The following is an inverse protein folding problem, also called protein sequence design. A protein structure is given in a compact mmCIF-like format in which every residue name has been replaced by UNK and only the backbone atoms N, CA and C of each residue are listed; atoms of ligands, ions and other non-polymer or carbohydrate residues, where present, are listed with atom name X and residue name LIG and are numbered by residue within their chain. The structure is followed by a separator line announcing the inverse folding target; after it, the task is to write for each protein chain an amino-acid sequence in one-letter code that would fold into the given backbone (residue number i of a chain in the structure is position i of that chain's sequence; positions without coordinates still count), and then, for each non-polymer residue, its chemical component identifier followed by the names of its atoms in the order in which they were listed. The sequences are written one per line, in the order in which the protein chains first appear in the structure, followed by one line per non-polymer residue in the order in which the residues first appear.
data_IF_661472018706
#
_entry.id   IF_661472018706
#
_cell.length_a   1.000
_cell.length_b   1.000
_cell.length_c   1.000
_cell.angle_alpha   90.00
_cell.angle_beta   90.00
_cell.angle_gamma   90.00
#
_symmetry.space_group_name_H-M   'P 1'
#
loop_
_entity.id
_entity.type
_entity.pdbx_description
1 polymer ?
#
# COMPACT_ATOMS: atom_id res chain seq x y z
N UNK A 1 5.30 19.15 -9.39
CA UNK A 1 5.89 19.26 -10.38
C UNK A 1 7.46 19.79 -10.16
N UNK A 2 8.23 19.27 -10.14
CA UNK A 2 9.97 19.63 -9.84
C UNK A 2 10.24 19.03 -11.25
N UNK A 3 9.90 18.30 -12.12
CA UNK A 3 10.72 18.18 -13.49
C UNK A 3 10.88 18.78 -14.44
N UNK A 4 9.96 20.41 -13.88
CA UNK A 4 10.33 21.03 -14.92
C UNK A 4 11.01 22.44 -14.61
N UNK A 5 11.85 22.59 -13.54
CA UNK A 5 12.12 23.47 -12.54
C UNK A 5 14.17 23.11 -13.43
N UNK A 6 14.53 22.33 -14.38
CA UNK A 6 15.49 22.89 -15.09
C UNK A 6 15.51 24.01 -15.88
N UNK A 7 16.75 24.14 -16.48
CA UNK A 7 17.03 25.42 -17.42
C UNK A 7 16.67 24.35 -18.65
N UNK A 8 15.83 25.48 -19.66
CA UNK A 8 15.40 24.95 -20.91
C UNK A 8 16.16 24.36 -21.68
N UNK A 9 16.46 23.09 -22.46
CA UNK A 9 17.50 22.24 -23.11
C UNK A 9 16.52 21.80 -24.09
N UNK A 10 16.36 22.17 -25.56
CA UNK A 10 15.56 21.43 -25.95
C UNK A 10 15.77 20.20 -26.73
N UNK A 11 17.22 19.54 -27.00
CA UNK A 11 17.68 18.09 -26.69
C UNK A 11 16.91 17.23 -25.79
N UNK A 12 16.87 18.01 -24.56
CA UNK A 12 16.46 16.55 -23.18
C UNK A 12 14.79 16.86 -23.62
N UNK A 13 14.35 17.83 -24.52
CA UNK A 13 12.58 18.17 -24.42
C UNK A 13 11.67 16.25 -24.83
N UNK A 14 12.31 15.97 -26.16
CA UNK A 14 11.97 14.57 -26.19
C UNK A 14 11.95 13.03 -25.57
N UNK A 15 13.29 13.17 -24.82
CA UNK A 15 13.51 11.90 -23.75
C UNK A 15 12.78 12.83 -22.52
N UNK A 16 12.54 13.90 -21.83
CA UNK A 16 11.46 14.00 -21.02
C UNK A 16 10.13 14.03 -21.02
N UNK A 17 9.50 13.96 -22.86
CA UNK A 17 8.34 14.37 -22.99
C UNK A 17 8.12 12.20 -22.94
N UNK A 18 8.94 11.27 -23.61
CA UNK A 18 9.24 10.00 -23.48
C UNK A 18 8.87 9.06 -22.47
N UNK A 19 9.83 10.09 -21.47
CA UNK A 19 9.76 9.57 -19.67
C UNK A 19 8.00 9.84 -19.17
N UNK A 20 7.55 11.04 -19.50
CA UNK A 20 6.58 11.77 -18.65
C UNK A 20 5.39 10.56 -19.74
N UNK A 21 5.68 10.28 -20.59
CA UNK A 21 4.44 9.10 -21.13
C UNK A 21 4.83 7.52 -20.66
N UNK A 22 5.76 7.26 -20.22
CA UNK A 22 6.62 6.34 -19.74
C UNK A 22 5.19 5.18 -18.65
N UNK A 23 4.32 4.59 -18.75
CA UNK A 23 3.68 4.32 -18.39
C UNK A 23 3.74 3.03 -16.75
N UNK A 24 4.81 3.00 -16.99
CA UNK A 24 5.18 2.53 -15.65
C UNK A 24 5.21 3.14 -14.32
N UNK A 25 5.78 4.36 -14.31
CA UNK A 25 5.58 5.30 -13.69
C UNK A 25 4.24 6.24 -13.22
N UNK A 26 3.63 6.01 -12.06
CA UNK A 26 2.53 6.62 -11.86
C UNK A 26 3.16 7.75 -11.36
N UNK A 27 2.86 8.87 -11.87
CA UNK A 27 3.04 10.65 -11.52
C UNK A 27 3.04 11.17 -10.21
N UNK A 28 3.99 10.94 -9.61
CA UNK A 28 3.80 11.85 -8.43
C UNK A 28 2.82 12.55 -8.24
N UNK A 29 1.42 12.24 -7.55
CA UNK A 29 0.63 13.62 -6.79
C UNK A 29 1.12 14.45 -5.96
N UNK A 30 0.87 15.36 -5.90
CA UNK A 30 1.19 16.37 -5.40
C UNK A 30 1.49 16.40 -3.36
N UNK A 31 2.63 16.23 -2.92
CA UNK A 31 2.98 15.60 -1.28
C UNK A 31 1.08 15.77 0.13
N UNK A 32 1.08 17.44 -0.20
CA UNK A 32 0.04 17.58 0.66
C UNK A 32 -1.23 16.73 -0.19
N UNK A 33 -1.87 16.59 -1.34
CA UNK A 33 -2.90 16.18 -1.45
C UNK A 33 -2.62 14.41 -1.04
N UNK A 34 -1.63 13.81 -1.40
CA UNK A 34 -1.66 12.33 -0.97
C UNK A 34 -1.99 12.33 0.65
N UNK A 35 -1.18 13.10 1.56
CA UNK A 35 -1.37 13.37 2.67
C UNK A 35 -2.66 13.53 3.22
N UNK A 36 -3.42 14.36 2.58
CA UNK A 36 -5.03 14.93 2.59
C UNK A 36 -5.41 13.92 2.43
N UNK A 37 -5.66 12.59 1.10
CA UNK A 37 -6.20 11.62 0.62
C UNK A 37 -5.89 10.60 1.45
N UNK A 38 -4.63 10.01 1.82
CA UNK A 38 -4.48 9.33 3.08
C UNK A 38 -5.11 9.42 4.18
N UNK A 39 -5.87 10.97 5.14
CA UNK A 39 -5.83 10.78 6.31
C UNK A 39 -7.42 10.55 6.06
N UNK A 40 -7.95 11.42 5.09
CA UNK A 40 -9.56 10.98 4.72
C UNK A 40 -9.76 9.77 4.77
N UNK A 41 -9.27 8.84 3.97
CA UNK A 41 -9.23 7.44 3.63
C UNK A 41 -8.96 6.51 5.16
N UNK A 42 -7.73 6.92 6.22
CA UNK A 42 -8.14 6.39 7.24
C UNK A 42 -8.95 6.61 8.20
N UNK A 43 -10.37 7.88 7.68
CA UNK A 43 -10.82 7.76 9.13
C UNK A 43 -11.96 6.58 8.38
N UNK A 44 -12.10 6.38 6.83
CA UNK A 44 -13.38 5.70 7.06
C UNK A 44 -12.90 4.37 6.98
N UNK A 45 -11.56 4.11 6.56
CA UNK A 45 -10.65 2.72 7.07
C UNK A 45 -11.43 2.03 8.76
N UNK A 46 -11.28 3.46 9.92
CA UNK A 46 -11.42 2.72 10.47
C UNK A 46 -12.47 2.48 11.19
N UNK A 47 -13.47 3.48 10.86
CA UNK A 47 -15.14 3.08 10.59
C UNK A 47 -15.48 1.84 9.88
N UNK A 48 -14.99 1.37 8.83
CA UNK A 48 -15.34 0.25 8.24
C UNK A 48 -14.93 -0.73 9.50
N UNK A 49 -13.62 -1.02 9.67
CA UNK A 49 -13.10 -1.76 10.69
C UNK A 49 -13.72 -1.80 11.83
N UNK A 50 -13.78 -0.90 12.32
CA UNK A 50 -14.82 -0.54 13.96
C UNK A 50 -16.24 -1.64 13.76
N UNK A 51 -16.64 -1.13 12.47
CA UNK A 51 -18.00 -1.77 12.19
C UNK A 51 -18.34 -3.30 12.03
N UNK A 52 -17.47 -3.86 11.38
CA UNK A 52 -16.59 -5.12 10.99
C UNK A 52 -16.40 -5.83 12.40
N UNK A 53 -16.14 -5.39 13.48
CA UNK A 53 -15.67 -5.91 14.88
C UNK A 53 -13.92 -6.11 14.79
N UNK A 54 -13.67 -5.41 13.92
CA UNK A 54 -11.93 -5.49 14.23
C UNK A 54 -11.89 -4.07 14.79
N UNK A 55 -11.54 -3.55 16.07
CA UNK A 55 -11.39 -2.22 16.52
C UNK A 55 -10.12 -1.91 17.05
N UNK A 56 -9.27 -2.90 17.21
CA UNK A 56 -8.17 -2.84 17.46
C UNK A 56 -7.08 -2.97 16.57
N UNK A 57 -6.95 -2.08 15.30
CA UNK A 57 -6.05 -1.68 14.01
C UNK A 57 -4.77 -0.88 14.42
N UNK A 58 -3.70 -0.69 14.33
CA UNK A 58 -2.99 0.37 14.68
C UNK A 58 -3.05 1.61 13.47
N UNK A 59 -2.85 2.86 14.16
CA UNK A 59 -2.81 3.30 13.24
C UNK A 59 -2.12 3.65 12.31
N UNK A 60 -1.08 3.24 12.53
CA UNK A 60 0.41 2.72 11.36
C UNK A 60 -0.23 1.98 9.74
N UNK A 61 -1.23 0.76 10.82
CA UNK A 61 -1.87 0.14 9.69
C UNK A 61 -2.75 0.64 8.99
N UNK A 62 -3.68 1.64 9.41
CA UNK A 62 -4.64 2.10 8.93
C UNK A 62 -3.80 3.20 7.88
N UNK A 63 -3.26 3.82 7.96
CA UNK A 63 -2.45 4.47 7.08
C UNK A 63 -1.61 3.90 5.79
N UNK A 64 -0.75 2.74 6.10
CA UNK A 64 -0.44 1.79 5.19
C UNK A 64 -1.55 1.34 4.55
N UNK A 65 -3.23 0.66 5.02
CA UNK A 65 -3.58 0.54 3.83
C UNK A 65 -4.64 2.01 3.02
N UNK A 66 -5.08 2.71 4.21
CA UNK A 66 -5.16 3.83 2.87
C UNK A 66 -4.20 4.63 1.83
N UNK A 67 -2.57 4.32 1.90
CA UNK A 67 -1.53 4.27 0.93
C UNK A 67 -1.69 3.55 -0.03
N UNK A 68 -2.30 2.26 0.44
CA UNK A 68 -2.24 1.72 -0.94
C UNK A 68 -3.47 1.77 -1.71
N UNK A 69 -4.52 1.78 -1.12
CA UNK A 69 -5.82 2.31 -1.87
C UNK A 69 -5.96 3.01 -2.51
N UNK A 70 -4.89 4.04 -2.72
CA UNK A 70 -4.84 5.26 -3.61
C UNK A 70 -4.21 4.23 -5.10
N UNK A 71 -3.83 3.35 -5.27
CA UNK A 71 -3.04 2.58 -6.05
C UNK A 71 -4.26 1.21 -6.06
N UNK A 72 -5.31 1.28 -6.31
CA UNK A 72 -5.89 0.51 -6.26
C UNK A 72 -5.79 -0.93 -7.57
N UNK A 73 -4.80 -2.16 -8.00
CA UNK A 73 -4.46 -2.93 -8.58
C UNK A 73 -3.43 -2.62 -9.51
N UNK A 74 -3.13 -1.58 -9.04
CA UNK A 74 -0.94 -1.52 -9.13
C UNK A 74 -0.35 -2.09 -8.57
N UNK A 75 -0.61 -2.54 -7.31
CA UNK A 75 0.32 -2.74 -6.33
C UNK A 75 0.05 -3.61 -5.51
N UNK A 76 1.05 -4.81 -5.05
CA UNK A 76 1.00 -5.86 -4.47
C UNK A 76 1.17 -5.35 -2.89
N UNK A 77 0.93 -5.41 -1.71
CA UNK A 77 1.08 -5.74 -0.66
C UNK A 77 2.20 -6.79 -0.07
N UNK A 78 3.26 -7.04 0.07
CA UNK A 78 3.76 -7.79 0.95
C UNK A 78 4.07 -7.82 2.39
N UNK A 79 3.83 -8.72 2.98
CA UNK A 79 3.75 -8.51 4.47
C UNK A 79 4.41 -9.86 4.91
N UNK A 80 4.89 -9.72 6.37
CA UNK A 80 5.09 -10.82 7.02
C UNK A 80 4.23 -11.11 8.14
N UNK A 81 2.97 -9.96 8.53
CA UNK A 81 2.06 -10.03 9.28
C UNK A 81 1.45 -10.33 8.56
N UNK A 82 0.82 -11.87 9.52
CA UNK A 82 -0.24 -12.16 9.33
C UNK A 82 -1.68 -11.81 9.84
N UNK A 83 -1.95 -11.43 10.29
CA UNK A 83 -2.81 -10.93 11.40
C UNK A 83 -3.76 -9.79 10.95
N UNK A 84 -2.60 -8.47 11.09
CA UNK A 84 -3.07 -7.36 10.90
C UNK A 84 -3.82 -6.93 9.53
N UNK A 85 -3.44 -7.13 8.72
CA UNK A 85 -3.64 -7.08 6.81
C UNK A 85 -4.58 -7.91 6.36
N UNK A 86 -4.45 -9.08 6.79
CA UNK A 86 -5.15 -10.14 6.00
C UNK A 86 -6.51 -10.81 5.47
N UNK A 87 -7.16 -9.84 5.79
CA UNK A 87 -8.72 -10.42 5.44
C UNK A 87 -9.84 -9.47 5.02
N UNK A 88 -9.66 -8.19 5.57
CA UNK A 88 -11.14 -7.38 5.75
C UNK A 88 -11.15 -6.81 4.13
N UNK A 89 -9.99 -6.46 3.79
CA UNK A 89 -9.98 -5.18 2.64
C UNK A 89 -8.88 -5.97 1.25
N UNK A 90 -8.22 -6.77 1.58
CA UNK A 90 -7.11 -7.51 0.98
C UNK A 90 -7.70 -9.06 0.39
N UNK A 91 -7.23 -9.35 -0.77
CA UNK A 91 -7.45 -10.37 -1.41
C UNK A 91 -5.90 -10.81 -1.43
N UNK A 92 -5.94 -12.06 -0.39
CA UNK A 92 -4.34 -12.70 -0.81
C UNK A 92 -4.02 -13.48 -2.32
N UNK A 93 -3.16 -12.82 -2.71
CA UNK A 93 -2.47 -13.39 -4.23
C UNK A 93 -1.61 -14.76 -3.78
N UNK A 94 -0.96 -14.39 -2.83
CA UNK A 94 0.03 -15.62 -2.79
C UNK A 94 1.22 -15.60 -1.72
N UNK A 95 1.80 -16.54 -1.17
CA UNK A 95 2.56 -16.94 0.18
C UNK A 95 3.83 -17.03 -0.55
N UNK A 96 4.72 -16.47 -0.40
CA UNK A 96 6.42 -16.90 -0.47
C UNK A 96 6.91 -17.64 1.24
N UNK A 97 7.61 -18.47 1.06
CA UNK A 97 8.25 -19.13 2.07
C UNK A 97 9.82 -19.11 2.15
N UNK A 98 10.63 -18.37 2.67
CA UNK A 98 11.79 -18.01 2.61
C UNK A 98 12.53 -19.38 3.67
N UNK A 99 13.66 -19.81 3.58
CA UNK A 99 14.67 -20.25 4.95
C UNK A 99 15.85 -19.21 4.98
N UNK A 100 15.95 -18.70 6.66
CA UNK A 100 17.14 -17.48 6.35
C UNK A 100 17.66 -18.08 7.92
N UNK A 101 19.39 -17.97 7.82
CA UNK A 101 19.78 -17.79 8.81
C UNK A 101 20.00 -16.92 9.72
N UNK A 102 19.36 -17.29 10.80
CA UNK A 102 19.61 -16.47 12.10
C UNK A 102 20.59 -16.78 13.00
N UNK A 103 21.75 -15.95 13.05
CA UNK A 103 22.66 -15.92 14.45
C UNK A 103 22.10 -15.40 15.65
N UNK A 104 21.74 -16.14 16.47
CA UNK A 104 21.56 -16.87 18.07
C UNK A 104 22.22 -16.58 18.94
N UNK A 105 22.30 -16.17 20.39
CA UNK A 105 23.34 -16.42 21.04
C UNK A 105 24.11 -17.85 21.19
N UNK A 106 23.21 -18.90 20.63
CA UNK A 106 23.53 -20.54 20.85
C UNK A 106 24.10 -21.36 19.67
N UNK A 107 24.09 -20.48 18.28
CA UNK A 107 24.73 -20.77 17.26
C UNK A 107 23.33 -20.19 16.17
N UNK A 108 24.13 -20.81 14.75
CA UNK A 108 23.26 -20.48 13.47
C UNK A 108 22.08 -21.92 13.75
N UNK A 109 20.87 -20.85 13.43
CA UNK A 109 19.67 -21.48 13.38
C UNK A 109 18.86 -21.49 11.94
N UNK A 110 18.28 -22.27 11.13
CA UNK A 110 16.94 -21.76 10.59
C UNK A 110 15.80 -21.52 10.73
N UNK A 111 15.51 -20.44 10.54
CA UNK A 111 14.35 -19.81 10.81
C UNK A 111 13.02 -19.39 9.45
N UNK A 112 12.37 -20.35 9.43
CA UNK A 112 11.20 -20.26 8.01
C UNK A 112 10.79 -18.89 8.38
N UNK A 113 11.11 -17.82 7.28
CA UNK A 113 9.72 -16.66 7.33
C UNK A 113 8.93 -16.94 6.24
N UNK A 114 7.95 -16.71 6.25
CA UNK A 114 6.21 -16.57 5.74
C UNK A 114 6.12 -15.12 5.46
N UNK A 115 6.41 -14.72 4.11
CA UNK A 115 5.59 -13.41 3.57
C UNK A 115 4.42 -13.90 2.90
N UNK A 116 3.16 -13.04 2.42
CA UNK A 116 2.24 -13.09 2.24
C UNK A 116 1.91 -11.73 0.94
N UNK A 117 1.96 -11.59 0.35
CA UNK A 117 1.37 -10.93 -1.24
C UNK A 117 -0.12 -10.53 -1.34
N UNK A 118 -0.62 -9.43 -0.74
CA UNK A 118 -2.02 -9.09 -0.70
C UNK A 118 -1.90 -7.78 -1.85
N UNK A 119 -3.20 -8.08 -2.17
CA UNK A 119 -3.80 -7.00 -3.09
C UNK A 119 -5.02 -6.22 -2.64
N UNK A 120 -5.09 -5.05 -2.60
CA UNK A 120 -6.23 -4.13 -2.19
C UNK A 120 -7.37 -4.27 -2.68
N UNK A 121 -8.57 -4.61 -2.19
CA UNK A 121 -9.56 -5.35 -3.05
C UNK A 121 -10.78 -3.64 -2.75
N UNK A 122 -11.06 -3.21 -3.99
CA UNK A 122 -11.76 -1.81 -3.73
C UNK A 122 -12.96 -2.06 -3.86
N UNK A 123 -13.12 -3.51 -4.56
CA UNK A 123 -15.06 -3.99 -4.05
C UNK A 123 -15.67 -3.80 -3.06
N UNK A 124 -14.79 -4.90 -2.44
CA UNK A 124 -14.64 -4.66 -0.94
C UNK A 124 -14.89 -3.83 -0.09
N UNK A 125 -13.91 -2.83 -0.27
CA UNK A 125 -13.86 -1.52 0.73
C UNK A 125 -15.47 -0.65 0.20
N UNK A 126 -15.33 -0.13 -1.02
CA UNK A 126 -16.82 0.07 -1.59
C UNK A 126 -17.81 -0.28 -0.73
N UNK A 127 -18.09 -1.72 -1.13
CA UNK A 127 -19.27 -2.23 -0.05
C UNK A 127 -19.23 -1.87 1.20
N UNK A 128 -18.58 -2.16 1.81
CA UNK A 128 -18.09 -2.07 3.45
C UNK A 128 -18.61 -0.60 3.58
N UNK A 129 -18.37 0.31 3.01
CA UNK A 129 -18.41 1.53 2.96
C UNK A 129 -19.46 2.05 3.23
N UNK A 130 -20.32 0.98 2.32
CA UNK A 130 -21.75 2.04 2.07
C UNK A 130 -22.68 0.38 2.62
N UNK A 131 -21.99 0.31 3.58
CA UNK A 131 -22.73 -0.73 4.83
C UNK A 131 -22.57 0.36 5.87
N UNK A 132 -22.18 0.95 6.30
CA UNK A 132 -21.63 2.33 7.60
C UNK A 132 -22.89 2.94 7.95
N UNK A 133 -23.13 2.64 8.83
CA UNK A 133 -24.46 3.69 9.49
C UNK A 133 -24.03 5.29 9.18
N UNK A 134 -25.52 5.82 8.26
CA UNK A 134 -25.53 7.26 7.88
C UNK A 134 -25.03 8.15 9.05
#
# INVERSE_FOLDING_TARGET
MEFTRGAYAEHLLEEKRKFLKYERFIPMLDHYKIHHQIYEQSLFLSRIYTHKGKPSIPLGDLLIIARISLYPGSVLFATIDKNDFSTLLFDRVGIATFTRQVRDRVGLRDVIEVVQFLKFNKQKFQKYLNELPK
#
